data_IF_819645708717
#
_entry.id   IF_819645708717
#
_cell.length_a   1.000
_cell.length_b   1.000
_cell.length_c   1.000
_cell.angle_alpha   90.00
_cell.angle_beta   90.00
_cell.angle_gamma   90.00
#
_symmetry.space_group_name_H-M   'P 1'
#
loop_
_entity.id
_entity.type
_entity.pdbx_description
1 polymer ?
#
# COMPACT_ATOMS: atom_id res chain seq x y z
N UNK A 1 -6.05 -27.02 10.55
CA UNK A 1 -6.10 -27.13 9.05
C UNK A 1 -7.05 -25.89 8.31
N UNK A 2 -8.02 -25.11 9.77
CA UNK A 2 -8.80 -23.77 9.49
C UNK A 2 -8.31 -22.47 9.51
N UNK A 3 -7.12 -22.60 10.46
CA UNK A 3 -6.32 -21.18 10.86
C UNK A 3 -5.20 -20.74 9.68
N UNK A 4 -4.94 -21.50 9.39
CA UNK A 4 -3.63 -21.36 8.05
C UNK A 4 -4.70 -20.71 6.55
N UNK A 5 -5.73 -21.37 6.78
CA UNK A 5 -6.45 -21.05 5.53
C UNK A 5 -6.99 -19.39 5.61
N UNK A 6 -7.69 -19.33 7.17
CA UNK A 6 -8.18 -17.76 6.95
C UNK A 6 -7.28 -16.80 7.71
N UNK A 7 -5.84 -17.00 7.86
CA UNK A 7 -4.57 -16.50 7.68
C UNK A 7 -4.34 -15.69 6.49
N UNK A 8 -4.76 -16.96 5.60
CA UNK A 8 -4.10 -16.34 4.31
C UNK A 8 -5.37 -15.68 3.15
N UNK A 9 -6.20 -15.89 3.74
CA UNK A 9 -7.73 -15.85 2.86
C UNK A 9 -7.75 -13.67 3.55
N UNK A 10 -7.35 -13.76 5.20
CA UNK A 10 -7.25 -12.43 5.61
C UNK A 10 -6.35 -11.85 4.95
N UNK A 11 -4.80 -11.96 4.81
CA UNK A 11 -3.76 -11.13 4.10
C UNK A 11 -3.98 -11.62 2.55
N UNK A 12 -4.70 -12.35 1.76
CA UNK A 12 -4.72 -11.65 0.39
C UNK A 12 -6.14 -10.81 0.19
N UNK A 13 -7.08 -10.37 0.88
CA UNK A 13 -8.28 -9.75 1.40
C UNK A 13 -7.34 -8.06 1.62
N UNK A 14 -6.55 -8.27 2.57
CA UNK A 14 -5.94 -7.17 3.12
C UNK A 14 -5.02 -6.38 1.95
N UNK A 15 -4.32 -7.67 1.07
CA UNK A 15 -3.53 -7.26 0.20
C UNK A 15 -4.44 -6.22 -0.88
N UNK A 16 -5.53 -6.56 -1.35
CA UNK A 16 -6.57 -6.58 -2.72
C UNK A 16 -6.94 -4.83 -1.94
N UNK A 17 -7.59 -4.52 -0.81
CA UNK A 17 -7.44 -4.01 -0.20
C UNK A 17 -6.52 -2.74 -0.04
N UNK A 18 -5.67 -2.71 0.41
CA UNK A 18 -4.18 -2.37 -0.16
C UNK A 18 -3.91 -1.61 -1.55
N UNK A 19 -4.34 -2.41 -1.87
CA UNK A 19 -4.04 -1.70 -3.73
C UNK A 19 -5.42 -1.09 -4.32
N UNK A 20 -6.34 -1.19 -3.70
CA UNK A 20 -7.77 -0.41 -3.96
C UNK A 20 -7.72 0.85 -3.07
N UNK A 21 -6.91 0.74 -2.31
CA UNK A 21 -6.70 1.87 -1.58
C UNK A 21 -5.85 3.06 -2.12
N UNK A 22 -4.96 2.88 -3.13
CA UNK A 22 -4.41 3.47 -4.06
C UNK A 22 -4.67 4.31 -5.17
N UNK A 23 -6.45 4.19 -5.28
CA UNK A 23 -7.02 5.11 -6.19
C UNK A 23 -7.50 6.20 -5.51
N UNK A 24 -7.76 6.31 -4.32
CA UNK A 24 -8.11 7.76 -3.12
C UNK A 24 -6.99 8.44 -3.79
N UNK A 25 -5.67 8.61 -3.41
CA UNK A 25 -4.35 9.62 -3.49
C UNK A 25 -4.03 9.65 -5.51
N UNK A 26 -4.75 8.69 -6.32
CA UNK A 26 -4.75 8.85 -7.58
C UNK A 26 -6.07 9.69 -8.32
N UNK A 27 -6.68 9.32 -7.44
CA UNK A 27 -8.24 10.23 -7.51
C UNK A 27 -8.17 11.90 -6.99
N UNK A 28 -7.44 11.66 -5.99
CA UNK A 28 -7.05 13.12 -5.22
C UNK A 28 -6.42 13.79 -5.84
N UNK A 29 -5.05 13.38 -6.82
CA UNK A 29 -4.16 14.01 -7.73
C UNK A 29 -4.88 14.44 -9.18
N UNK A 30 -5.85 13.85 -9.68
CA UNK A 30 -6.21 14.18 -11.11
C UNK A 30 -7.81 15.38 -10.75
N UNK A 31 -8.04 15.02 -9.45
CA UNK A 31 -9.02 15.92 -9.51
C UNK A 31 -8.60 17.76 -9.27
N UNK A 32 -8.25 18.33 -10.21
CA UNK A 32 -8.32 20.17 -10.02
C UNK A 32 -9.04 20.71 -8.95
N UNK A 33 -10.42 20.28 -9.64
CA UNK A 33 -11.34 21.06 -8.06
C UNK A 33 -12.21 19.75 -7.31
N UNK A 34 -11.89 19.58 -6.27
CA UNK A 34 -12.01 18.96 -5.22
C UNK A 34 -13.70 18.53 -5.34
N UNK A 35 -13.90 19.87 -5.58
CA UNK A 35 -15.60 19.81 -6.06
C UNK A 35 -16.69 18.91 -7.28
N UNK A 36 -15.67 18.45 -7.28
CA UNK A 36 -15.63 17.50 -8.65
C UNK A 36 -15.82 15.76 -7.84
N UNK A 37 -15.41 15.39 -6.99
CA UNK A 37 -14.99 14.69 -6.01
C UNK A 37 -16.49 14.52 -4.77
N UNK A 38 -16.62 13.32 -4.79
CA UNK A 38 -18.14 13.16 -3.79
C UNK A 38 -17.78 13.20 -2.51
N UNK A 39 -18.62 14.13 -1.55
CA UNK A 39 -18.36 14.68 -0.44
C UNK A 39 -18.27 13.07 0.19
N UNK A 40 -18.01 12.42 -0.11
CA UNK A 40 -18.14 11.13 0.90
C UNK A 40 -16.46 10.54 0.64
N UNK A 41 -15.59 11.05 -0.77
CA UNK A 41 -15.05 10.47 -1.37
C UNK A 41 -13.52 10.47 -0.20
N UNK A 42 -13.53 11.74 0.32
CA UNK A 42 -12.22 11.52 1.17
C UNK A 42 -12.34 10.87 2.73
N UNK A 43 -13.70 11.32 2.86
CA UNK A 43 -14.09 9.80 4.06
C UNK A 43 -13.94 8.44 3.94
N UNK A 44 -13.93 7.92 2.71
CA UNK A 44 -14.47 7.13 2.49
C UNK A 44 -12.50 6.38 2.33
N UNK A 45 -11.70 7.64 1.34
CA UNK A 45 -10.76 7.11 1.74
C UNK A 45 -9.67 6.78 3.21
N UNK A 46 -10.09 7.65 4.17
CA UNK A 46 -9.59 8.12 5.46
C UNK A 46 -10.04 6.27 6.08
N UNK A 47 -11.23 6.15 5.95
CA UNK A 47 -12.20 4.87 6.31
C UNK A 47 -11.19 3.78 6.12
N UNK A 48 -10.92 3.54 4.35
CA UNK A 48 -10.08 2.54 3.80
C UNK A 48 -8.51 2.52 4.40
N UNK A 49 -8.02 3.50 4.60
CA UNK A 49 -6.69 3.67 4.78
C UNK A 49 -6.47 3.43 6.43
N UNK A 50 -7.59 3.31 6.88
CA UNK A 50 -7.52 3.08 8.35
C UNK A 50 -7.44 1.52 8.36
N UNK A 51 -8.58 1.21 7.85
CA UNK A 51 -8.49 -0.43 7.94
C UNK A 51 -8.02 -0.84 7.41
N UNK A 52 -6.73 -1.01 6.16
CA UNK A 52 -5.59 -1.09 5.63
C UNK A 52 -4.46 -1.15 6.80
N UNK A 53 -4.28 -0.01 7.26
CA UNK A 53 -3.54 0.20 8.79
C UNK A 53 -3.80 -0.38 9.39
N UNK A 54 -5.16 -0.77 10.26
CA UNK A 54 -4.71 -1.69 11.12
C UNK A 54 -4.77 -3.34 10.73
N UNK A 55 -5.36 -3.77 9.34
CA UNK A 55 -5.09 -5.15 9.01
C UNK A 55 -3.46 -5.36 9.25
N UNK A 56 -2.79 -4.30 8.66
CA UNK A 56 -1.66 -4.81 8.19
C UNK A 56 -0.82 -4.54 9.43
N UNK A 57 -1.18 -3.92 10.43
CA UNK A 57 -0.65 -3.80 11.99
C UNK A 57 -0.99 -5.35 12.57
N UNK A 58 -1.98 -6.16 12.16
CA UNK A 58 -2.43 -7.46 12.53
C UNK A 58 -2.00 -8.68 12.26
N UNK A 59 -1.19 -8.78 10.62
CA UNK A 59 -0.30 -9.56 9.72
C UNK A 59 1.08 -9.14 10.85
N UNK A 60 1.38 -8.16 10.96
CA UNK A 60 2.73 -7.83 11.73
C UNK A 60 2.65 -8.28 12.79
N UNK A 61 1.70 -8.77 13.57
CA UNK A 61 1.23 -9.77 14.82
C UNK A 61 1.11 -11.07 15.00
N UNK A 62 0.94 -11.43 14.06
CA UNK A 62 0.52 -12.62 13.40
C UNK A 62 1.78 -13.48 12.85
N UNK A 63 2.53 -12.65 11.97
CA UNK A 63 3.88 -13.30 11.41
C UNK A 63 4.98 -13.12 12.35
N UNK A 64 4.68 -12.05 13.49
CA UNK A 64 5.92 -11.92 14.06
C UNK A 64 6.61 -12.92 14.60
N UNK A 65 8.31 -12.89 14.39
CA UNK A 65 9.56 -14.29 14.85
C UNK A 65 9.15 -15.17 13.47
N UNK A 66 8.13 -15.18 12.87
CA UNK A 66 8.74 -16.31 11.51
C UNK A 66 9.09 -15.60 10.56
N UNK A 67 9.68 -14.65 10.34
CA UNK A 67 10.64 -13.94 9.43
C UNK A 67 12.23 -14.33 9.23
N UNK A 68 12.25 -15.70 7.86
CA UNK A 68 13.16 -15.94 7.35
C UNK A 68 13.84 -15.22 6.53
N UNK A 69 15.65 -15.86 5.98
CA UNK A 69 16.20 -15.23 5.58
C UNK A 69 15.83 -14.70 4.10
N UNK A 70 15.09 -16.12 3.40
CA UNK A 70 14.52 -15.65 2.01
C UNK A 70 13.28 -14.80 2.27
N UNK A 71 12.66 -14.78 3.31
CA UNK A 71 11.50 -13.28 3.64
C UNK A 71 12.18 -11.79 3.10
N UNK A 72 13.65 -11.73 3.80
CA UNK A 72 14.14 -10.81 4.17
C UNK A 72 15.32 -10.66 2.66
N UNK A 73 15.75 -11.15 1.93
CA UNK A 73 16.36 -11.39 0.75
C UNK A 73 15.34 -10.85 -0.15
N UNK A 74 13.90 -11.29 -0.12
CA UNK A 74 13.06 -11.32 -1.41
C UNK A 74 12.73 -9.38 -1.05
N UNK A 75 12.43 -8.95 0.17
CA UNK A 75 12.19 -7.85 1.21
C UNK A 75 12.99 -6.49 0.11
N UNK A 76 14.12 -7.22 0.25
CA UNK A 76 15.49 -6.49 -0.55
C UNK A 76 15.63 -6.22 -1.64
N UNK A 77 15.39 -7.08 -2.27
CA UNK A 77 14.65 -7.37 -3.87
C UNK A 77 13.81 -6.37 -4.51
N UNK A 78 12.66 -6.58 -3.46
CA UNK A 78 11.71 -5.38 -3.52
C UNK A 78 11.86 -4.09 -3.57
N UNK A 79 12.47 -3.62 -2.27
CA UNK A 79 12.66 -2.31 -2.04
C UNK A 79 13.89 -1.74 -2.73
N UNK A 80 14.40 -2.62 -3.41
CA UNK A 80 15.56 -2.15 -4.66
C UNK A 80 15.01 -1.67 -6.09
N UNK A 81 14.10 -2.28 -6.08
CA UNK A 81 13.38 -2.25 -7.20
C UNK A 81 12.43 -0.57 -7.29
N UNK A 82 11.45 -0.55 -6.21
CA UNK A 82 10.95 0.53 -5.68
C UNK A 82 11.65 1.93 -5.51
N UNK A 83 13.13 1.63 -5.23
CA UNK A 83 13.94 2.75 -5.34
C UNK A 83 13.68 3.20 -7.06
N UNK A 84 13.66 2.55 -7.67
CA UNK A 84 13.58 2.70 -9.29
C UNK A 84 12.58 3.17 -9.36
N UNK A 85 11.50 2.99 -8.92
CA UNK A 85 10.19 3.49 -8.96
C UNK A 85 10.11 5.50 -8.71
N UNK A 86 11.06 5.47 -8.09
CA UNK A 86 11.46 7.19 -7.44
C UNK A 86 11.81 7.76 -8.77
N UNK A 87 12.36 7.15 -9.50
CA UNK A 87 12.89 7.98 -10.81
C UNK A 87 11.28 7.60 -11.86
N UNK A 88 11.47 7.27 -11.98
CA UNK A 88 9.89 6.73 -12.75
C UNK A 88 8.68 7.89 -12.41
N UNK A 89 8.56 8.34 -10.85
CA UNK A 89 7.71 9.08 -10.04
C UNK A 89 8.44 10.72 -10.75
N UNK A 90 9.63 10.54 -10.62
CA UNK A 90 10.46 12.09 -11.03
C UNK A 90 10.17 12.41 -12.62
N UNK A 91 10.38 11.67 -13.11
CA UNK A 91 9.99 11.64 -14.65
C UNK A 91 8.19 11.71 -15.00
N UNK A 92 7.45 11.25 -14.20
CA UNK A 92 5.91 11.64 -14.14
C UNK A 92 5.55 13.10 -14.18
N UNK A 93 6.16 13.55 -13.03
CA UNK A 93 6.45 14.80 -12.71
C UNK A 93 6.49 16.02 -12.99
N UNK A 94 7.63 15.61 -13.90
CA UNK A 94 8.61 16.38 -14.85
C UNK A 94 7.30 16.41 -16.32
N UNK A 95 6.43 15.26 -16.65
CA UNK A 95 5.67 15.30 -18.22
C UNK A 95 4.70 15.96 -17.65
N UNK A 96 3.65 15.85 -16.21
CA UNK A 96 2.42 15.66 -16.33
C UNK A 96 2.19 17.26 -15.37
N UNK A 97 3.01 18.00 -15.14
CA UNK A 97 3.66 19.22 -14.24
C UNK A 97 2.28 20.02 -13.46
N UNK A 98 1.82 20.70 -13.74
CA UNK A 98 0.60 21.33 -12.72
C UNK A 98 -0.89 20.44 -13.61
N UNK A 99 -0.56 19.75 -14.15
CA UNK A 99 -2.12 18.58 -14.81
C UNK A 99 -2.81 18.00 -13.49
N UNK A 100 -1.60 17.49 -12.61
CA UNK A 100 -1.86 17.12 -11.72
C UNK A 100 -1.74 17.81 -9.92
N UNK A 101 -2.48 17.62 -9.04
CA UNK A 101 -2.57 18.44 -7.79
C UNK A 101 -1.35 17.27 -6.90
N UNK A 102 -0.14 17.84 -7.44
CA UNK A 102 0.88 16.45 -6.68
C UNK A 102 0.51 16.51 -5.15
N UNK A 103 0.56 17.42 -4.39
CA UNK A 103 0.23 17.97 -2.79
C UNK A 103 -0.63 17.07 -2.46
N UNK A 104 -1.71 17.13 -3.25
CA UNK A 104 -3.26 16.46 -2.68
C UNK A 104 -2.85 14.85 -2.65
N UNK A 105 -1.86 14.34 -3.72
CA UNK A 105 -1.55 12.58 -3.83
C UNK A 105 -0.20 11.70 -2.89
N UNK A 106 0.85 12.71 -3.18
CA UNK A 106 2.03 12.26 -3.12
C UNK A 106 2.03 11.89 -1.17
N UNK A 107 1.49 12.55 -0.58
CA UNK A 107 1.17 12.44 0.95
C UNK A 107 0.61 11.29 0.82
N UNK A 108 -0.43 10.98 0.43
CA UNK A 108 -1.07 9.48 0.30
C UNK A 108 -0.38 7.90 -0.09
N UNK A 109 0.28 8.51 -1.25
CA UNK A 109 1.26 7.28 -2.17
C UNK A 109 2.67 7.25 -0.96
N UNK A 110 3.09 8.65 -0.32
CA UNK A 110 4.41 7.90 0.30
C UNK A 110 3.90 7.46 1.85
N UNK A 111 3.00 7.44 2.55
CA UNK A 111 3.02 6.85 3.62
C UNK A 111 2.53 5.22 3.40
N UNK A 112 1.28 5.10 2.29
CA UNK A 112 1.54 3.77 1.71
C UNK A 112 2.41 2.70 1.10
N UNK A 113 3.26 3.54 0.86
CA UNK A 113 4.54 3.03 -0.14
C UNK A 113 5.68 2.58 0.92
N UNK A 114 5.39 3.20 1.84
CA UNK A 114 6.27 3.30 3.20
C UNK A 114 5.52 1.97 4.04
N UNK A 115 4.26 2.04 4.19
CA UNK A 115 3.53 1.24 5.10
C UNK A 115 3.72 -0.57 4.44
N UNK A 116 3.61 -0.39 2.91
CA UNK A 116 3.80 -1.92 2.78
C UNK A 116 5.36 -2.11 2.42
N UNK A 117 6.22 -1.26 2.31
CA UNK A 117 7.73 -1.89 2.27
C UNK A 117 8.13 -2.35 4.08
N UNK A 118 7.47 -1.18 4.80
CA UNK A 118 7.50 -2.08 5.99
C UNK A 118 7.12 -3.21 6.39
N UNK A 119 6.13 -3.12 5.77
CA UNK A 119 5.09 -4.90 6.83
C UNK A 119 5.35 -5.78 5.37
N UNK A 120 6.09 -5.68 4.67
CA UNK A 120 5.90 -6.40 3.53
C UNK A 120 7.05 -8.07 3.72
N UNK A 121 7.79 -8.08 4.63
CA UNK A 121 8.43 -9.35 4.95
C UNK A 121 7.11 -10.23 5.84
N UNK A 122 6.97 -9.77 6.92
CA UNK A 122 5.80 -10.69 7.61
C UNK A 122 4.44 -10.75 6.10
N UNK A 123 4.50 -10.30 5.87
CA UNK A 123 3.02 -10.13 4.51
C UNK A 123 3.65 -11.87 3.47
N UNK A 124 4.75 -11.39 3.25
CA UNK A 124 5.12 -12.31 2.34
C UNK A 124 4.87 -14.13 2.94
N UNK A 125 5.86 -13.98 4.53
CA UNK A 125 5.53 -15.27 5.34
C UNK A 125 4.34 -15.56 5.83
N UNK A 126 3.86 -14.44 5.80
CA UNK A 126 1.91 -15.11 6.32
C UNK A 126 0.95 -15.35 4.74
N UNK A 127 1.63 -15.46 3.85
CA UNK A 127 0.97 -15.98 2.77
C UNK A 127 1.55 -17.27 2.39
N UNK A 128 2.61 -17.47 2.36
CA UNK A 128 3.30 -18.83 1.82
C UNK A 128 2.61 -20.10 2.46
N UNK A 129 2.54 -21.11 1.63
CA UNK A 129 2.06 -22.57 2.15
C UNK A 129 3.22 -23.06 3.06
N UNK A 130 2.24 -24.08 4.25
CA UNK A 130 3.15 -24.48 4.53
C UNK A 130 4.10 -25.45 4.20
#
# INVERSE_FOLDING_TARGET
>A
MTEDVWRRAFTFTAAILFVLSWIFPLGAGLARNTNVLPQWWGTVDVTVAFVVAVSVLGIHGLARGRVDKRAEATTYRIYRTFTHAIMAVAVLVMIAGDRVVWANCATGFLWRTWLMLYVLPWWLVAARRP
#
